data_IF_476891067882
#
_entry.id   IF_476891067882
#
_cell.length_a   1.000
_cell.length_b   1.000
_cell.length_c   1.000
_cell.angle_alpha   90.00
_cell.angle_beta   90.00
_cell.angle_gamma   90.00
#
_symmetry.space_group_name_H-M   'P 1'
#
loop_
_entity.id
_entity.type
_entity.pdbx_description
1 polymer ?
#
# COMPACT_ATOMS: atom_id res chain seq x y z
N UNK A 1 -0.10 -18.55 7.22
CA UNK A 1 0.28 -17.67 5.90
C UNK A 1 -0.51 -17.39 5.57
N UNK A 2 -0.60 -16.17 4.58
CA UNK A 2 -1.94 -15.60 3.72
C UNK A 2 -1.30 -16.19 2.46
N UNK A 3 -1.93 -17.12 1.71
CA UNK A 3 -1.29 -17.76 0.46
C UNK A 3 -1.59 -16.41 -0.76
N UNK A 4 -1.14 -16.99 -1.60
CA UNK A 4 -1.69 -15.71 -2.90
C UNK A 4 -2.76 -16.17 -3.35
N UNK A 5 -3.30 -17.58 -3.59
CA UNK A 5 -4.56 -17.67 -3.75
C UNK A 5 -5.82 -17.59 -3.16
N UNK A 6 -5.63 -17.26 -1.69
CA UNK A 6 -6.51 -16.68 -0.58
C UNK A 6 -6.65 -15.20 -0.74
N UNK A 7 -5.68 -14.75 -0.75
CA UNK A 7 -6.07 -12.88 -1.62
C UNK A 7 -6.85 -12.48 -2.38
N UNK A 8 -6.22 -13.51 -3.78
CA UNK A 8 -7.57 -13.29 -5.16
C UNK A 8 -8.66 -13.59 -4.52
N UNK A 9 -8.65 -14.54 -3.79
CA UNK A 9 -10.23 -15.07 -3.18
C UNK A 9 -10.94 -14.24 -2.53
N UNK A 10 -10.09 -13.53 -1.72
CA UNK A 10 -10.62 -12.37 -0.40
C UNK A 10 -10.89 -11.27 -1.65
N UNK A 11 -9.76 -10.68 -2.36
CA UNK A 11 -10.31 -9.63 -2.92
C UNK A 11 -11.72 -9.66 -4.00
N UNK A 12 -11.58 -10.67 -4.37
CA UNK A 12 -12.41 -10.94 -5.52
C UNK A 12 -14.17 -10.95 -4.67
N UNK A 13 -14.19 -11.24 -3.65
CA UNK A 13 -15.45 -11.54 -2.69
C UNK A 13 -15.57 -10.39 -2.45
N UNK A 14 -14.54 -9.19 -2.27
CA UNK A 14 -14.80 -7.39 -1.47
C UNK A 14 -15.26 -6.85 -2.69
N UNK A 15 -15.25 -7.13 -3.81
CA UNK A 15 -15.67 -6.78 -5.29
C UNK A 15 -16.56 -7.45 -5.24
N UNK A 16 -17.76 -8.12 -4.99
CA UNK A 16 -18.38 -8.65 -5.03
C UNK A 16 -18.82 -9.59 -6.63
N UNK A 17 -17.42 -10.36 -7.03
CA UNK A 17 -17.57 -10.76 -8.16
C UNK A 17 -17.44 -12.69 -7.79
N UNK A 18 -18.24 -12.81 -8.85
CA UNK A 18 -18.69 -14.51 -8.81
C UNK A 18 -17.46 -14.83 -9.95
N UNK A 19 -17.09 -16.68 -9.75
CA UNK A 19 -15.84 -17.14 -10.57
C UNK A 19 -16.41 -16.96 -12.09
N UNK A 20 -17.57 -16.83 -12.60
CA UNK A 20 -18.21 -16.68 -13.70
C UNK A 20 -17.98 -14.86 -14.09
N UNK A 21 -17.97 -14.09 -13.28
CA UNK A 21 -17.79 -12.90 -13.61
C UNK A 21 -15.76 -12.44 -14.13
N UNK A 22 -15.34 -13.21 -13.43
CA UNK A 22 -13.81 -13.17 -13.61
C UNK A 22 -13.57 -13.61 -14.51
N UNK A 23 -13.95 -15.01 -15.23
CA UNK A 23 -13.96 -15.85 -16.37
C UNK A 23 -14.89 -14.53 -17.42
N UNK A 24 -15.58 -14.04 -17.45
CA UNK A 24 -16.30 -13.36 -18.23
C UNK A 24 -15.28 -11.73 -18.67
N UNK A 25 -14.75 -11.52 -17.42
CA UNK A 25 -13.49 -10.21 -17.92
C UNK A 25 -12.25 -10.71 -18.33
N UNK A 26 -11.93 -11.68 -17.94
CA UNK A 26 -10.07 -12.48 -17.83
C UNK A 26 -10.07 -13.57 -18.89
N UNK A 27 -11.55 -14.25 -19.15
CA UNK A 27 -11.37 -15.80 -20.15
C UNK A 27 -10.55 -16.92 -19.75
N UNK A 28 -10.46 -16.73 -18.03
CA UNK A 28 -9.62 -17.59 -17.10
C UNK A 28 -10.77 -18.25 -16.63
N UNK A 29 -10.70 -19.53 -17.01
CA UNK A 29 -12.12 -21.09 -16.57
C UNK A 29 -12.02 -20.62 -15.03
N UNK A 30 -13.44 -20.87 -14.86
CA UNK A 30 -13.87 -21.19 -13.51
C UNK A 30 -12.94 -21.75 -12.59
N UNK A 31 -12.58 -23.12 -13.47
CA UNK A 31 -11.93 -24.10 -12.95
C UNK A 31 -10.53 -23.88 -12.37
N UNK A 32 -10.12 -23.29 -13.47
CA UNK A 32 -8.64 -23.09 -13.63
C UNK A 32 -8.23 -21.77 -12.15
N UNK A 33 -9.22 -20.88 -11.85
CA UNK A 33 -9.43 -19.68 -11.06
C UNK A 33 -9.78 -20.42 -9.73
N UNK A 34 -10.69 -21.20 -9.70
CA UNK A 34 -10.75 -22.10 -8.16
C UNK A 34 -9.77 -22.89 -8.12
N UNK A 35 -8.66 -23.40 -9.06
CA UNK A 35 -7.32 -23.91 -8.48
C UNK A 35 -6.24 -22.91 -7.66
N UNK A 36 -6.39 -21.57 -8.70
CA UNK A 36 -5.68 -21.12 -8.45
C UNK A 36 -5.48 -19.95 -6.71
N UNK A 37 -7.24 -20.12 -6.36
CA UNK A 37 -7.94 -19.43 -5.01
C UNK A 37 -8.01 -20.33 -3.70
N UNK A 38 -7.70 -21.89 -4.09
CA UNK A 38 -7.70 -22.77 -3.26
C UNK A 38 -5.64 -22.97 -3.00
N UNK A 39 -5.33 -22.30 -3.72
CA UNK A 39 -3.70 -22.36 -3.61
C UNK A 39 -3.39 -24.01 -4.09
N UNK A 40 -3.80 -24.45 -5.36
CA UNK A 40 -3.67 -26.00 -5.85
C UNK A 40 -2.61 -25.25 -7.24
N UNK A 41 -2.71 -23.96 -7.67
CA UNK A 41 -2.04 -23.83 -8.89
C UNK A 41 -1.69 -22.38 -8.64
N UNK A 42 -0.32 -22.15 -9.13
CA UNK A 42 0.03 -20.35 -8.96
C UNK A 42 -0.39 -20.19 -10.49
N UNK A 43 -0.83 -18.98 -10.33
CA UNK A 43 -0.81 -18.08 -11.78
C UNK A 43 0.47 -17.82 -12.53
N UNK A 44 0.14 -17.73 -13.43
CA UNK A 44 1.64 -17.86 -14.59
C UNK A 44 1.19 -16.22 -14.65
N UNK A 45 1.95 -15.38 -15.16
CA UNK A 45 2.54 -13.92 -15.29
C UNK A 45 1.67 -13.32 -15.80
N UNK A 46 0.83 -14.05 -17.44
CA UNK A 46 0.25 -13.49 -18.06
C UNK A 46 -1.43 -13.49 -17.38
N UNK A 47 -1.65 -14.97 -16.60
CA UNK A 47 -3.01 -14.99 -15.51
C UNK A 47 -2.91 -14.21 -14.58
N UNK A 48 -1.96 -13.50 -13.80
CA UNK A 48 -1.50 -13.08 -12.86
C UNK A 48 -1.86 -11.37 -13.16
N UNK A 49 -1.65 -10.62 -14.39
CA UNK A 49 -1.47 -9.21 -15.05
C UNK A 49 -3.42 -9.20 -14.96
N UNK A 50 -3.64 -10.66 -15.91
CA UNK A 50 -5.20 -10.11 -16.24
C UNK A 50 -6.26 -11.05 -14.83
N UNK A 51 -5.66 -11.10 -14.02
CA UNK A 51 -6.07 -11.14 -12.49
C UNK A 51 -5.84 -9.51 -12.06
N UNK A 52 -4.83 -8.78 -11.79
CA UNK A 52 -4.88 -7.63 -11.36
C UNK A 52 -5.42 -6.69 -12.01
N UNK A 53 -5.59 -6.67 -13.16
CA UNK A 53 -6.68 -6.05 -14.35
C UNK A 53 -8.16 -6.27 -13.60
N UNK A 54 -8.73 -7.19 -13.42
CA UNK A 54 -10.10 -7.48 -13.42
C UNK A 54 -10.44 -7.39 -11.58
N UNK A 55 -9.48 -7.22 -10.79
CA UNK A 55 -9.16 -7.29 -9.62
C UNK A 55 -8.94 -5.79 -8.83
N UNK A 56 -8.63 -5.01 -10.13
CA UNK A 56 -8.07 -3.75 -9.78
C UNK A 56 -7.49 -3.35 -8.52
N UNK A 57 -6.52 -4.20 -8.96
CA UNK A 57 -5.25 -4.09 -7.75
C UNK A 57 -4.02 -4.04 -8.54
N UNK A 58 -2.79 -4.15 -8.05
CA UNK A 58 -1.12 -4.44 -8.73
C UNK A 58 -1.19 -5.76 -8.38
N UNK A 59 -0.23 -5.94 -9.75
CA UNK A 59 0.27 -7.64 -9.16
C UNK A 59 0.98 -7.83 -7.95
N UNK A 60 1.88 -6.72 -7.69
CA UNK A 60 2.55 -6.42 -6.39
C UNK A 60 1.44 -6.39 -5.18
N UNK A 61 0.30 -6.29 -5.01
CA UNK A 61 -0.42 -6.42 -4.30
C UNK A 61 -1.12 -7.58 -4.10
N UNK A 62 -1.00 -8.61 -5.21
CA UNK A 62 -1.38 -10.27 -5.09
C UNK A 62 -0.17 -10.88 -4.61
N UNK A 63 1.29 -10.03 -4.86
CA UNK A 63 2.29 -11.09 -4.53
C UNK A 63 3.06 -11.09 -3.51
N UNK A 64 2.38 -9.55 -2.88
CA UNK A 64 3.37 -9.45 -1.32
C UNK A 64 2.76 -10.01 -0.21
N UNK A 65 3.64 -10.85 0.62
CA UNK A 65 2.73 -11.19 1.89
C UNK A 65 2.36 -10.39 3.04
N UNK A 66 2.73 -9.14 3.12
CA UNK A 66 2.42 -7.96 4.17
C UNK A 66 2.71 -6.50 3.41
N UNK A 67 1.95 -5.69 2.67
CA UNK A 67 1.74 -4.45 2.63
C UNK A 67 2.28 -4.02 4.16
N UNK A 68 3.24 -3.73 4.64
CA UNK A 68 3.27 -2.86 6.10
C UNK A 68 2.00 -1.89 6.11
N UNK A 69 1.55 -1.65 7.17
CA UNK A 69 0.42 -1.15 7.49
C UNK A 69 0.80 0.79 7.17
N UNK A 70 1.85 1.00 6.33
CA UNK A 70 2.77 2.55 6.49
C UNK A 70 2.28 2.61 4.80
N UNK A 71 2.09 1.67 3.85
CA UNK A 71 1.60 2.41 2.34
C UNK A 71 0.41 2.16 1.72
N UNK A 72 -0.22 2.79 2.68
CA UNK A 72 -1.34 3.44 1.94
C UNK A 72 -1.31 4.34 0.81
N UNK A 73 -0.72 3.77 -0.57
CA UNK A 73 -0.67 4.88 -1.97
C UNK A 73 -0.60 3.81 -2.66
N UNK A 74 -2.43 3.14 -2.77
CA UNK A 74 -2.61 2.15 -4.22
C UNK A 74 -3.37 3.43 -4.95
N UNK A 75 -3.35 4.65 -4.63
CA UNK A 75 -3.85 5.98 -5.67
C UNK A 75 -3.19 7.26 -5.24
N UNK A 76 -1.58 7.46 -5.96
CA UNK A 76 -1.12 8.81 -5.99
C UNK A 76 -2.74 9.68 -5.73
N UNK A 77 -2.54 10.47 -4.93
CA UNK A 77 -3.70 11.30 -4.84
C UNK A 77 -3.38 12.00 -6.19
N UNK A 78 -4.66 12.72 -6.42
CA UNK A 78 -4.25 13.30 -8.02
C UNK A 78 -3.74 14.76 -7.73
N UNK A 79 -3.67 15.32 -6.29
CA UNK A 79 -2.38 16.63 -6.17
C UNK A 79 -0.91 16.24 -6.26
N UNK A 80 -0.63 14.50 -6.04
CA UNK A 80 0.41 13.88 -5.59
C UNK A 80 0.90 14.22 -7.30
N UNK A 81 0.13 13.54 -8.58
CA UNK A 81 0.36 13.62 -9.94
C UNK A 81 0.84 14.69 -10.23
N UNK A 82 -0.14 15.72 -10.12
CA UNK A 82 -0.16 16.98 -10.37
C UNK A 82 1.48 17.74 -10.19
N UNK A 83 2.23 17.74 -8.97
CA UNK A 83 3.25 18.31 -8.52
C UNK A 83 4.07 17.58 -9.40
N UNK A 84 4.02 16.13 -9.77
CA UNK A 84 5.07 15.69 -10.38
C UNK A 84 5.27 15.76 -11.59
N UNK A 85 3.95 16.54 -12.89
CA UNK A 85 4.08 16.85 -13.91
C UNK A 85 4.59 18.14 -13.56
N UNK A 86 4.15 18.94 -13.19
CA UNK A 86 4.63 20.72 -12.34
C UNK A 86 6.22 20.45 -12.52
N UNK A 87 6.46 19.59 -11.89
CA UNK A 87 8.38 19.01 -11.31
C UNK A 87 9.47 18.79 -13.05
N UNK A 88 8.12 18.78 -13.48
CA UNK A 88 9.21 17.80 -14.95
C UNK A 88 9.46 19.17 -15.33
N UNK A 89 8.93 20.15 -15.67
CA UNK A 89 9.00 21.16 -16.47
C UNK A 89 9.82 22.22 -16.13
N UNK A 90 10.28 22.08 -14.93
CA UNK A 90 11.02 23.60 -14.26
C UNK A 90 12.04 23.39 -14.03
N UNK A 91 13.11 24.18 -14.03
CA UNK A 91 14.59 23.92 -13.76
C UNK A 91 15.33 23.42 -12.66
N UNK A 92 16.56 22.84 -13.23
CA UNK A 92 17.73 22.14 -12.09
C UNK A 92 17.72 22.95 -10.73
N UNK A 93 17.68 24.29 -10.74
CA UNK A 93 17.70 24.69 -9.10
C UNK A 93 16.44 25.17 -8.91
N UNK A 94 15.54 25.45 -9.29
CA UNK A 94 13.89 25.25 -8.99
C UNK A 94 14.16 23.74 -8.17
N UNK A 95 14.34 23.21 -8.72
CA UNK A 95 14.17 21.80 -8.20
C UNK A 95 15.04 21.88 -6.72
N UNK A 96 16.07 21.86 -6.96
CA UNK A 96 16.88 22.11 -6.57
C UNK A 96 16.25 22.84 -4.74
N UNK A 97 15.50 23.72 -5.04
CA UNK A 97 15.02 24.53 -4.18
C UNK A 97 13.57 24.09 -3.20
N UNK A 98 12.62 23.18 -4.10
CA UNK A 98 11.37 22.51 -3.76
C UNK A 98 12.46 21.67 -2.87
N UNK A 99 13.46 20.55 -2.96
CA UNK A 99 13.57 19.55 -2.47
C UNK A 99 14.65 20.13 -1.30
N UNK A 100 14.90 20.95 -0.89
CA UNK A 100 15.58 21.79 0.02
C UNK A 100 14.34 22.33 0.86
N UNK A 101 12.89 22.99 0.58
CA UNK A 101 11.53 23.20 1.25
C UNK A 101 10.80 21.58 1.96
N UNK A 102 11.23 21.15 0.89
CA UNK A 102 10.03 19.56 1.37
C UNK A 102 11.48 18.93 2.22
N UNK A 103 12.81 18.64 2.12
CA UNK A 103 13.39 18.30 3.45
C UNK A 103 13.33 19.07 4.62
N UNK A 104 12.78 19.80 4.60
CA UNK A 104 12.77 21.33 5.79
C UNK A 104 11.23 20.57 6.24
N UNK A 105 10.53 20.38 5.65
CA UNK A 105 9.01 20.22 5.84
C UNK A 105 8.94 18.81 6.85
N UNK A 106 9.57 17.93 6.29
CA UNK A 106 9.89 16.23 6.93
C UNK A 106 10.47 16.23 7.90
N UNK A 107 11.58 17.05 8.19
CA UNK A 107 12.30 17.29 9.53
C UNK A 107 11.41 17.84 10.55
N UNK A 108 10.75 18.95 10.01
CA UNK A 108 9.79 19.34 11.00
C UNK A 108 8.74 18.13 11.87
N UNK A 109 8.02 17.63 10.83
CA UNK A 109 7.20 16.54 11.02
C UNK A 109 8.06 15.91 12.17
N UNK A 110 9.18 15.04 11.79
CA UNK A 110 9.74 13.99 12.59
C UNK A 110 10.09 14.47 14.10
N UNK A 111 10.89 16.03 13.71
CA UNK A 111 10.96 16.34 15.56
C UNK A 111 9.66 16.80 15.99
N UNK A 112 8.19 16.86 15.38
CA UNK A 112 7.28 17.32 16.05
C UNK A 112 6.56 15.43 16.82
N UNK A 113 7.01 14.98 15.89
CA UNK A 113 6.63 13.41 16.52
C UNK A 113 7.04 12.65 17.96
N UNK A 114 8.75 13.54 17.68
CA UNK A 114 9.83 12.81 18.72
C UNK A 114 9.54 13.96 19.72
N UNK A 115 9.02 14.89 20.02
CA UNK A 115 9.00 15.80 20.75
C UNK A 115 7.22 15.71 21.87
N UNK A 116 6.91 15.32 20.97
CA UNK A 116 5.13 14.80 21.33
C UNK A 116 5.34 13.89 22.58
N UNK A 117 6.42 12.57 21.77
CA UNK A 117 6.75 11.69 22.84
C UNK A 117 7.37 11.78 23.84
N UNK A 118 7.90 12.70 24.55
CA UNK A 118 8.66 13.20 25.51
C UNK A 118 7.94 13.76 26.49
N UNK A 119 6.76 14.63 25.81
CA UNK A 119 6.14 15.34 27.17
C UNK A 119 4.92 14.33 27.75
N UNK A 120 4.91 12.95 27.26
CA UNK A 120 4.03 12.06 27.88
C UNK A 120 4.72 11.30 28.94
N UNK A 121 5.97 11.39 29.13
CA UNK A 121 6.55 10.85 30.02
C UNK A 121 6.91 11.97 31.21
N UNK A 122 6.39 12.35 32.46
CA UNK A 122 6.57 13.17 33.48
C UNK A 122 6.83 12.05 34.30
N UNK A 123 7.93 12.17 35.18
CA UNK A 123 8.37 10.81 36.14
C UNK A 123 7.82 11.21 37.42
N UNK A 124 7.05 10.02 37.94
CA UNK A 124 6.30 9.59 38.85
C UNK A 124 7.11 9.80 39.99
N UNK A 125 7.56 11.48 40.77
CA UNK A 125 7.77 11.49 42.15
C UNK A 125 7.57 10.51 42.98
N UNK A 126 9.18 9.71 43.54
CA UNK A 126 9.13 9.18 44.22
C UNK A 126 8.95 9.58 45.74
N UNK A 127 7.94 9.71 46.68
CA UNK A 127 8.08 9.88 48.06
C UNK A 127 8.22 9.16 48.73
N UNK A 128 9.44 9.68 49.56
CA UNK A 128 10.02 8.39 50.25
C UNK A 128 9.08 8.08 51.32
N UNK A 129 9.11 6.87 51.64
CA UNK A 129 8.70 6.16 53.26
C UNK A 129 9.29 6.41 54.30
N UNK A 130 8.64 7.70 54.99
CA UNK A 130 8.97 7.93 56.49
C UNK A 130 8.09 6.86 57.48
N UNK A 131 9.18 6.26 57.87
CA UNK A 131 8.55 5.55 60.11
C UNK A 131 7.25 4.81 59.19
#
# INVERSE_FOLDING_TARGET
MITIGKRIKERRKELHLTLADIKAKTGISTGNLSDIENGNRLPASPTLVQLADALQCSTDWILMHSVPESENNGCSDLGELEILDMYRQISEEDKEEIYMMLSLKVKRIKIKKEQGLKSTISPIENKPKMA
#
